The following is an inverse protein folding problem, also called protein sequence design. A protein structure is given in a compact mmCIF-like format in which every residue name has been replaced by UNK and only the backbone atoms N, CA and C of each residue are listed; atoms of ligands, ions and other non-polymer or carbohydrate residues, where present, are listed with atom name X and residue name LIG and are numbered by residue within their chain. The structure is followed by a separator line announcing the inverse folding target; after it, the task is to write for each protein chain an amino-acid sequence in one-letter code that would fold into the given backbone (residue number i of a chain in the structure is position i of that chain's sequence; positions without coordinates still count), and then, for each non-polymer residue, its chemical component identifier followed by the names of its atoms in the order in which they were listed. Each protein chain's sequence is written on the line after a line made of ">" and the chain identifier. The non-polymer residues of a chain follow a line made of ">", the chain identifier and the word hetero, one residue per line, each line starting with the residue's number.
data_IF_312235094104
#
_entry.id   IF_312235094104
#
_cell.length_a   1.000
_cell.length_b   1.000
_cell.length_c   1.000
_cell.angle_alpha   90.00
_cell.angle_beta   90.00
_cell.angle_gamma   90.00
#
_symmetry.space_group_name_H-M   'P 1'
#
loop_
_entity.id
_entity.type
_entity.pdbx_description
1 polymer ?
#
# COMPACT_ATOMS: atom_id res chain seq x y z
N UNK A 1 -4.74 13.80 -14.71
CA UNK A 1 -6.23 14.55 -14.37
C UNK A 1 -6.52 15.53 -14.81
N UNK A 2 -7.68 15.66 -15.38
CA UNK A 2 -8.98 16.50 -16.33
C UNK A 2 -8.99 17.85 -15.64
N UNK A 3 -9.71 18.96 -16.13
CA UNK A 3 -9.56 20.02 -15.11
C UNK A 3 -10.50 19.85 -14.21
N UNK A 4 -10.52 20.19 -13.05
CA UNK A 4 -11.36 19.99 -12.07
C UNK A 4 -12.86 20.71 -12.20
N UNK A 5 -13.83 20.09 -12.33
CA UNK A 5 -15.31 20.88 -12.22
C UNK A 5 -15.75 20.64 -11.03
N UNK A 6 -17.09 21.46 -10.74
CA UNK A 6 -17.70 21.24 -9.93
C UNK A 6 -19.10 20.31 -9.76
N UNK A 7 -18.80 19.54 -8.63
CA UNK A 7 -19.48 17.70 -8.80
C UNK A 7 -18.51 16.86 -8.31
N UNK A 8 -19.31 15.45 -8.31
CA UNK A 8 -18.59 14.46 -7.68
C UNK A 8 -17.83 13.54 -9.12
N UNK A 9 -17.13 13.21 -9.06
CA UNK A 9 -16.17 12.57 -9.99
C UNK A 9 -15.00 11.08 -9.46
N UNK A 10 -15.43 10.17 -10.21
CA UNK A 10 -14.94 8.84 -10.39
C UNK A 10 -14.04 8.40 -11.09
N UNK A 11 -12.98 8.00 -10.68
CA UNK A 11 -12.28 7.44 -11.36
C UNK A 11 -11.09 6.21 -10.96
N UNK A 12 -10.48 5.22 -11.56
CA UNK A 12 -9.54 4.24 -11.46
C UNK A 12 -7.65 4.63 -11.44
N UNK A 13 -7.59 4.26 -9.86
CA UNK A 13 -5.77 4.67 -10.43
C UNK A 13 -5.17 3.04 -10.50
N UNK A 14 -4.27 2.85 -11.10
CA UNK A 14 -3.43 2.06 -11.24
C UNK A 14 -1.95 2.25 -10.93
N UNK A 15 -1.55 1.40 -10.10
CA UNK A 15 0.20 1.48 -10.02
C UNK A 15 0.59 0.25 -10.16
N UNK A 16 2.20 0.10 -10.24
CA UNK A 16 2.77 -0.83 -10.70
C UNK A 16 3.12 -1.27 -9.10
N UNK A 17 3.71 -2.34 -8.74
CA UNK A 17 4.18 -3.20 -7.39
C UNK A 17 5.37 -2.27 -6.69
N UNK A 18 5.80 -2.31 -5.86
CA UNK A 18 7.47 -1.83 -5.05
C UNK A 18 8.04 -2.29 -5.72
N UNK A 19 9.11 -1.88 -6.16
CA UNK A 19 10.77 -2.04 -6.03
C UNK A 19 11.37 -3.29 -5.19
N UNK A 20 11.47 -4.61 -5.37
CA UNK A 20 11.63 -4.85 -4.30
C UNK A 20 13.19 -4.88 -3.72
N UNK A 21 14.15 -4.55 -4.39
CA UNK A 21 15.58 -4.02 -4.77
C UNK A 21 15.81 -2.91 -3.22
N UNK A 22 15.07 -2.18 -2.87
CA UNK A 22 14.72 -1.61 -2.23
C UNK A 22 13.66 -1.77 -0.93
N UNK A 23 13.44 -2.96 -0.58
CA UNK A 23 13.34 -3.66 0.64
C UNK A 23 13.94 -4.07 1.32
N UNK A 24 14.49 -3.33 2.45
CA UNK A 24 15.89 -3.29 3.31
C UNK A 24 15.79 -4.79 3.80
N UNK A 25 15.51 -5.31 4.22
CA UNK A 25 15.33 -6.63 4.56
C UNK A 25 13.90 -7.36 4.06
N UNK A 26 14.14 -9.25 4.33
CA UNK A 26 12.76 -9.99 4.75
C UNK A 26 11.91 -9.78 5.22
N UNK A 27 12.18 -9.28 6.60
CA UNK A 27 11.18 -9.14 7.44
C UNK A 27 10.74 -7.24 7.51
N UNK A 28 11.00 -6.44 6.48
CA UNK A 28 10.57 -5.24 6.16
C UNK A 28 9.30 -5.73 5.07
N UNK A 29 9.56 -6.72 3.93
CA UNK A 29 8.51 -7.26 3.10
C UNK A 29 7.41 -8.07 3.64
N UNK A 30 7.95 -8.80 4.87
CA UNK A 30 7.05 -9.45 5.44
C UNK A 30 6.31 -9.23 6.86
N UNK A 31 4.71 -9.36 6.82
CA UNK A 31 4.21 -8.86 8.22
C UNK A 31 3.50 -7.59 7.65
N UNK A 32 3.27 -7.27 8.43
CA UNK A 32 2.47 -5.43 8.73
C UNK A 32 3.32 -4.59 8.36
N UNK A 33 2.48 -3.80 7.16
CA UNK A 33 3.13 -2.11 6.64
C UNK A 33 1.97 -1.49 5.85
N UNK A 34 2.00 -0.77 5.65
CA UNK A 34 1.12 -0.03 4.33
C UNK A 34 1.16 0.33 3.07
N UNK A 35 0.15 0.77 2.41
CA UNK A 35 -0.41 1.13 1.32
C UNK A 35 -0.79 2.73 1.60
N UNK A 36 -0.18 3.85 0.91
CA UNK A 36 -0.65 5.09 1.32
C UNK A 36 -0.75 6.13 0.10
N UNK A 37 -2.36 6.86 -0.27
CA UNK A 37 -2.35 7.13 -1.53
C UNK A 37 -2.51 8.70 -0.65
N UNK A 38 -1.77 9.71 -1.17
CA UNK A 38 -2.06 10.53 -0.67
C UNK A 38 -2.39 12.16 -1.71
N UNK A 39 -3.68 12.82 -1.25
CA UNK A 39 -3.61 14.17 -2.30
C UNK A 39 -3.32 15.20 -2.44
N UNK A 40 -2.82 15.64 -3.16
CA UNK A 40 -2.14 17.04 -3.06
C UNK A 40 -2.82 18.01 -3.76
N UNK A 41 -3.28 19.39 -3.70
CA UNK A 41 -3.69 20.44 -4.45
C UNK A 41 -2.44 21.44 -4.45
N UNK A 42 -1.88 21.85 -5.33
CA UNK A 42 -1.05 22.95 -5.26
C UNK A 42 -0.06 22.83 -4.24
N UNK A 43 0.89 21.41 -4.87
CA UNK A 43 1.81 21.03 -3.76
C UNK A 43 1.45 21.01 -2.46
N UNK A 44 0.22 21.53 -1.72
CA UNK A 44 -0.27 20.96 -0.26
C UNK A 44 -0.83 19.62 -0.19
N UNK A 45 -0.35 18.91 0.72
CA UNK A 45 -1.12 17.69 1.05
C UNK A 45 -2.29 18.02 2.12
N UNK A 46 -3.60 17.67 1.60
CA UNK A 46 -5.23 18.07 2.46
C UNK A 46 -5.91 16.81 2.80
N UNK A 47 -5.44 15.94 2.32
CA UNK A 47 -5.79 14.62 2.35
C UNK A 47 -5.12 12.90 1.75
N UNK A 48 -5.36 12.09 2.87
CA UNK A 48 -3.96 11.14 2.89
C UNK A 48 -5.20 9.80 3.77
N UNK A 49 -5.12 8.90 2.70
CA UNK A 49 -5.83 7.42 3.28
C UNK A 49 -4.57 6.47 3.12
N UNK A 50 -4.70 5.89 3.94
CA UNK A 50 -3.56 4.41 4.29
C UNK A 50 -4.43 3.01 4.81
N UNK A 51 -3.73 1.98 4.20
CA UNK A 51 -4.57 0.87 4.10
C UNK A 51 -3.46 -0.07 4.92
N UNK A 52 -3.43 -0.73 5.70
CA UNK A 52 -2.48 -1.99 6.44
C UNK A 52 -2.77 -2.42 5.84
N UNK A 53 -1.47 -3.31 5.28
CA UNK A 53 -1.42 -4.54 4.46
C UNK A 53 -0.47 -5.77 5.07
N UNK A 54 -0.53 -6.88 5.00
CA UNK A 54 0.13 -8.00 5.69
C UNK A 54 0.85 -9.18 4.40
N UNK A 55 2.00 -9.04 4.11
CA UNK A 55 2.46 -10.05 3.15
C UNK A 55 3.14 -10.96 4.20
N UNK A 56 2.31 -12.21 3.76
CA UNK A 56 2.90 -13.50 4.18
C UNK A 56 2.46 -14.97 3.16
N UNK A 57 3.31 -15.29 3.30
CA UNK A 57 3.30 -17.05 3.13
C UNK A 57 2.03 -17.82 3.43
N UNK A 58 0.92 -18.61 2.26
CA UNK A 58 0.15 -19.51 2.74
C UNK A 58 0.55 -20.66 3.05
N UNK A 59 1.55 -20.87 2.67
CA UNK A 59 1.68 -22.21 2.46
C UNK A 59 2.63 -22.56 4.01
N UNK A 60 1.77 -23.83 4.30
CA UNK A 60 2.67 -24.23 5.45
C UNK A 60 3.87 -25.05 5.58
N UNK A 61 4.43 -25.43 4.60
CA UNK A 61 5.70 -25.63 4.59
C UNK A 61 6.93 -24.51 4.71
N UNK A 62 5.92 -23.81 3.97
CA UNK A 62 7.24 -22.35 3.60
C UNK A 62 7.11 -21.59 5.16
N UNK A 63 5.90 -21.87 5.79
CA UNK A 63 5.52 -20.75 7.31
C UNK A 63 6.67 -21.69 8.15
N UNK A 64 6.12 -23.04 8.14
CA UNK A 64 7.42 -23.48 9.17
C UNK A 64 8.74 -23.81 8.99
N UNK A 65 9.22 -24.02 7.34
CA UNK A 65 10.10 -23.64 7.53
C UNK A 65 11.24 -22.22 6.59
N UNK A 66 10.82 -21.51 7.23
CA UNK A 66 10.89 -19.79 6.68
C UNK A 66 11.93 -20.40 5.89
N UNK A 67 11.97 -20.11 4.16
CA UNK A 67 13.56 -20.22 3.64
C UNK A 67 14.34 -18.70 3.97
N UNK A 68 15.75 -19.17 3.86
CA UNK A 68 16.60 -17.91 3.89
C UNK A 68 16.40 -16.84 2.46
N UNK A 69 15.78 -17.24 1.46
CA UNK A 69 15.63 -16.01 0.65
C UNK A 69 14.08 -15.15 0.27
N UNK A 70 13.84 -14.78 -0.30
CA UNK A 70 12.33 -14.68 -0.22
C UNK A 70 12.00 -15.34 -2.18
N UNK A 71 10.94 -16.38 -1.72
CA UNK A 71 9.78 -16.68 -3.05
C UNK A 71 8.85 -15.52 -3.53
N UNK A 72 9.26 -14.86 -4.38
CA UNK A 72 8.19 -13.56 -4.43
C UNK A 72 6.98 -13.85 -5.05
N UNK A 73 7.29 -15.31 -5.84
CA UNK A 73 5.82 -15.54 -6.63
C UNK A 73 5.02 -16.60 -5.60
N UNK A 74 5.51 -16.49 -3.77
CA UNK A 74 4.73 -17.27 -2.94
C UNK A 74 4.13 -15.94 -2.19
N UNK A 75 4.51 -14.99 -2.50
CA UNK A 75 4.00 -14.23 -1.12
C UNK A 75 2.82 -13.71 -1.75
N UNK A 76 1.81 -13.78 -0.44
CA UNK A 76 0.72 -13.64 -0.39
C UNK A 76 0.20 -11.71 0.25
N UNK A 77 -0.06 -10.96 -0.53
CA UNK A 77 -0.44 -9.77 0.04
C UNK A 77 -1.79 -9.93 0.25
N UNK A 78 -2.64 -9.61 1.68
CA UNK A 78 -3.51 -9.06 2.50
C UNK A 78 -3.76 -7.45 2.37
N UNK A 79 -4.29 -6.70 1.95
CA UNK A 79 -5.01 -5.26 1.95
C UNK A 79 -6.51 -4.95 3.22
N UNK A 80 -6.32 -4.43 4.39
CA UNK A 80 -7.80 -4.74 4.91
C UNK A 80 -8.15 -3.46 4.47
N UNK A 81 -8.86 -3.36 3.69
CA UNK A 81 -9.59 -2.52 3.42
C UNK A 81 -10.54 -1.64 3.99
N UNK A 82 -11.42 -2.76 5.31
CA UNK A 82 -12.70 -2.53 5.86
C UNK A 82 -12.04 -1.46 7.42
N UNK A 83 -10.59 -1.25 7.21
CA UNK A 83 -10.29 -0.09 8.42
C UNK A 83 -9.53 1.05 8.22
N UNK A 84 -9.47 1.57 7.00
CA UNK A 84 -8.87 2.94 6.21
C UNK A 84 -8.25 3.53 7.33
N UNK A 85 -7.29 4.16 7.01
CA UNK A 85 -6.56 5.13 8.36
C UNK A 85 -6.54 6.61 7.08
N UNK A 86 -7.42 7.23 7.68
CA UNK A 86 -7.78 8.96 6.99
C UNK A 86 -6.96 10.17 7.81
N UNK A 87 -6.59 10.65 7.21
CA UNK A 87 -5.72 11.98 7.63
C UNK A 87 -6.36 12.99 6.58
N UNK A 88 -6.61 14.48 7.67
CA UNK A 88 -7.56 15.52 6.71
C UNK A 88 -6.56 16.79 7.39
N UNK A 89 -6.18 17.41 6.31
CA UNK A 89 -5.28 18.74 6.53
C UNK A 89 -6.04 19.91 5.80
N UNK A 90 -5.89 20.95 6.82
CA UNK A 90 -6.48 22.54 6.35
C UNK A 90 -5.19 22.35 5.35
N UNK A 91 -5.98 23.03 3.82
CA UNK A 91 -4.47 24.09 3.13
C UNK A 91 -5.18 25.29 2.72
N UNK A 92 -4.16 26.41 2.19
CA UNK A 92 -4.81 27.96 2.04
C UNK A 92 -5.65 27.91 0.83
#
# INVERSE_FOLDING_TARGET
>A
MPPLQQGTMQFTLISTSPRLDLIPNKQDLFGATAIILSVKYRNFEFFRVGYYINNSYLDPDLIENDPSYIIIGKVYRLINTSTPRITRTNID
#
